data_IF_132611198258
#
_entry.id   IF_132611198258
#
_cell.length_a   1.000
_cell.length_b   1.000
_cell.length_c   1.000
_cell.angle_alpha   90.00
_cell.angle_beta   90.00
_cell.angle_gamma   90.00
#
_symmetry.space_group_name_H-M   'P 1'
#
loop_
_entity.id
_entity.type
_entity.pdbx_description
1 polymer ?
#
# COMPACT_ATOMS: atom_id res chain seq x y z
N UNK A 1 34.80 -19.46 -22.32
CA UNK A 1 33.73 -18.18 -21.94
C UNK A 1 33.89 -17.27 -21.64
N UNK A 2 33.51 -16.65 -22.26
CA UNK A 2 33.57 -14.65 -22.02
C UNK A 2 33.03 -14.16 -20.56
N UNK A 3 33.53 -14.43 -19.19
CA UNK A 3 33.09 -13.90 -18.11
C UNK A 3 33.90 -12.46 -18.37
N UNK A 4 34.35 -11.91 -19.48
CA UNK A 4 34.97 -11.04 -19.30
C UNK A 4 33.88 -9.75 -19.73
N UNK A 5 33.18 -9.81 -20.51
CA UNK A 5 31.61 -8.92 -21.16
C UNK A 5 30.98 -8.58 -19.48
N UNK A 6 30.82 -9.95 -19.00
CA UNK A 6 29.79 -9.19 -17.89
C UNK A 6 30.82 -8.57 -16.81
N UNK A 7 31.90 -8.82 -16.39
CA UNK A 7 32.80 -7.93 -15.70
C UNK A 7 32.65 -6.67 -16.07
N UNK A 8 33.27 -6.36 -17.83
CA UNK A 8 33.17 -5.37 -18.08
C UNK A 8 31.94 -4.48 -17.87
N UNK A 9 30.72 -4.65 -18.33
CA UNK A 9 29.22 -4.53 -17.99
C UNK A 9 28.84 -4.06 -16.27
N UNK A 10 29.63 -4.94 -15.41
CA UNK A 10 29.43 -4.95 -13.94
C UNK A 10 30.49 -3.39 -13.52
N UNK A 11 31.68 -3.26 -14.07
CA UNK A 11 31.95 -2.06 -13.37
C UNK A 11 32.29 -1.04 -14.04
N UNK A 12 31.63 -0.93 -15.38
CA UNK A 12 31.01 0.52 -16.07
C UNK A 12 29.47 0.96 -15.18
N UNK A 13 28.49 -0.55 -14.96
CA UNK A 13 27.81 -0.06 -13.85
C UNK A 13 27.99 0.04 -12.84
N UNK A 14 29.16 -0.31 -11.73
CA UNK A 14 29.60 0.75 -10.47
C UNK A 14 30.00 2.01 -10.73
N UNK A 15 30.86 2.34 -12.02
CA UNK A 15 30.96 4.10 -11.95
C UNK A 15 29.84 4.85 -12.10
N UNK A 16 28.68 3.96 -12.83
CA UNK A 16 27.49 4.80 -12.84
C UNK A 16 26.97 5.02 -11.42
N UNK A 17 26.83 3.94 -11.07
CA UNK A 17 25.87 3.74 -9.45
C UNK A 17 27.03 5.01 -8.61
N UNK A 18 28.24 4.75 -8.50
CA UNK A 18 29.37 5.87 -7.64
C UNK A 18 28.78 7.53 -8.51
N UNK A 19 28.86 7.99 -10.02
CA UNK A 19 28.81 8.64 -10.09
C UNK A 19 26.81 9.37 -9.92
N UNK A 20 25.76 8.76 -9.09
CA UNK A 20 24.73 8.49 -8.83
C UNK A 20 23.80 8.58 -9.97
N UNK A 21 24.34 7.85 -11.15
CA UNK A 21 23.40 7.81 -12.06
C UNK A 21 23.02 6.72 -12.48
N UNK A 22 22.00 5.98 -11.10
CA UNK A 22 21.26 4.77 -10.70
C UNK A 22 20.67 4.06 -12.12
N UNK A 23 20.19 4.72 -12.38
CA UNK A 23 19.13 4.53 -13.43
C UNK A 23 19.66 3.36 -14.48
N UNK A 24 20.56 3.92 -15.17
CA UNK A 24 21.45 3.88 -16.30
C UNK A 24 22.68 2.68 -15.74
N UNK A 25 22.42 2.83 -14.27
CA UNK A 25 23.47 1.64 -13.70
C UNK A 25 22.67 0.13 -13.18
N UNK A 26 21.59 0.77 -13.36
CA UNK A 26 20.79 -0.91 -13.35
C UNK A 26 20.64 -1.83 -14.44
N UNK A 27 20.28 -0.72 -15.54
CA UNK A 27 19.90 -0.93 -16.61
C UNK A 27 21.34 -2.22 -17.40
N UNK A 28 22.37 -1.71 -16.29
CA UNK A 28 23.81 -2.26 -16.78
C UNK A 28 24.40 -3.33 -16.03
N UNK A 29 23.75 -3.42 -14.69
CA UNK A 29 23.97 -4.85 -13.93
C UNK A 29 23.04 -5.61 -14.33
N UNK A 30 21.73 -5.43 -14.96
CA UNK A 30 20.29 -5.92 -15.13
C UNK A 30 20.86 -7.06 -16.86
N UNK A 31 21.41 -6.06 -17.42
CA UNK A 31 22.33 -6.43 -18.80
C UNK A 31 23.41 -7.45 -18.42
N UNK A 32 24.17 -7.31 -17.30
CA UNK A 32 25.77 -7.84 -16.76
C UNK A 32 24.82 -9.49 -16.33
N UNK A 33 23.94 -9.58 -15.44
CA UNK A 33 23.28 -10.27 -14.79
C UNK A 33 23.15 -10.84 -16.00
N UNK A 34 21.96 -10.91 -16.91
CA UNK A 34 21.18 -11.74 -17.82
C UNK A 34 23.05 -12.18 -18.59
N UNK A 35 24.07 -11.80 -19.04
CA UNK A 35 24.64 -12.37 -19.76
C UNK A 35 25.56 -13.52 -19.38
N UNK A 36 25.74 -13.40 -17.97
CA UNK A 36 26.07 -14.53 -16.67
C UNK A 36 24.96 -15.86 -16.20
N UNK A 37 23.66 -15.48 -16.97
CA UNK A 37 23.15 -16.15 -16.77
C UNK A 37 22.69 -17.08 -17.95
N UNK A 38 23.47 -16.76 -19.17
CA UNK A 38 23.31 -17.99 -19.91
C UNK A 38 24.11 -18.84 -20.50
N UNK A 39 25.06 -18.89 -19.48
CA UNK A 39 26.76 -19.79 -19.19
C UNK A 39 25.71 -20.87 -17.92
N UNK A 40 24.50 -20.35 -17.43
CA UNK A 40 24.14 -21.53 -16.23
C UNK A 40 23.57 -22.70 -16.41
N UNK A 41 24.25 -23.88 -16.59
CA UNK A 41 23.71 -24.97 -16.65
C UNK A 41 22.91 -25.69 -15.14
N UNK A 42 21.55 -25.99 -16.04
CA UNK A 42 20.58 -26.89 -15.07
C UNK A 42 21.65 -28.13 -13.77
N UNK A 43 21.47 -27.74 -12.98
CA UNK A 43 22.30 -28.70 -11.97
C UNK A 43 23.39 -29.13 -11.65
N UNK A 44 24.44 -27.89 -12.94
CA UNK A 44 26.10 -28.04 -12.25
C UNK A 44 26.30 -26.87 -11.40
N UNK A 45 27.14 -27.25 -10.64
CA UNK A 45 27.74 -25.81 -9.35
C UNK A 45 29.01 -25.32 -10.03
N UNK A 46 29.16 -24.02 -10.78
CA UNK A 46 30.13 -23.42 -10.88
C UNK A 46 30.19 -22.35 -9.91
N UNK A 47 30.95 -22.50 -8.94
CA UNK A 47 31.54 -21.47 -7.74
C UNK A 47 31.62 -20.24 -8.18
N UNK A 48 32.69 -20.00 -9.09
CA UNK A 48 32.94 -18.55 -9.37
C UNK A 48 31.57 -17.63 -9.89
N UNK A 49 31.26 -18.40 -11.26
CA UNK A 49 30.11 -17.96 -11.66
C UNK A 49 29.28 -17.46 -10.98
N UNK A 50 28.57 -18.49 -9.67
CA UNK A 50 27.56 -17.78 -8.73
C UNK A 50 27.83 -17.11 -8.02
N UNK A 51 28.87 -16.94 -7.49
CA UNK A 51 29.84 -16.11 -6.79
C UNK A 51 29.59 -14.48 -7.60
N UNK A 52 29.62 -14.38 -8.64
CA UNK A 52 29.52 -13.64 -9.69
C UNK A 52 28.45 -12.78 -9.76
N UNK A 53 27.40 -13.65 -10.47
CA UNK A 53 26.07 -13.58 -10.51
C UNK A 53 25.26 -13.23 -9.06
N UNK A 54 25.64 -13.74 -7.73
CA UNK A 54 25.48 -13.91 -6.64
C UNK A 54 25.58 -11.96 -6.10
N UNK A 55 26.87 -11.45 -6.94
CA UNK A 55 27.41 -9.99 -6.04
C UNK A 55 26.73 -9.45 -7.22
N UNK A 56 26.48 -9.77 -8.23
CA UNK A 56 25.42 -8.93 -9.53
C UNK A 56 23.92 -8.63 -8.99
N UNK A 57 23.33 -9.96 -8.13
CA UNK A 57 21.96 -10.07 -7.70
C UNK A 57 21.90 -8.45 -6.50
N UNK A 58 22.98 -9.21 -5.76
CA UNK A 58 23.18 -8.03 -4.51
C UNK A 58 23.52 -6.87 -5.16
N UNK A 59 23.97 -6.28 -5.83
CA UNK A 59 24.08 -4.84 -6.48
C UNK A 59 22.70 -4.23 -7.14
N UNK A 60 21.96 -5.31 -8.37
CA UNK A 60 20.21 -5.08 -8.44
C UNK A 60 19.69 -4.78 -6.89
N UNK A 61 19.86 -5.49 -6.02
CA UNK A 61 19.22 -5.39 -4.89
C UNK A 61 19.50 -4.47 -4.04
N UNK A 62 20.49 -3.64 -4.50
CA UNK A 62 20.69 -2.27 -3.65
C UNK A 62 20.52 -1.25 -4.76
N UNK A 63 20.76 -1.31 -5.70
CA UNK A 63 19.78 0.31 -6.85
C UNK A 63 18.56 0.43 -6.57
N UNK A 64 17.98 -1.35 -6.26
CA UNK A 64 16.60 -1.20 -6.19
C UNK A 64 15.57 -0.47 -4.40
N UNK A 65 17.02 -0.97 -3.79
CA UNK A 65 16.66 -0.45 -2.26
C UNK A 65 16.84 0.71 -2.21
N UNK A 66 17.80 1.62 -3.33
CA UNK A 66 17.72 3.09 -3.07
C UNK A 66 16.59 3.50 -4.16
N UNK A 67 16.05 2.95 -5.04
CA UNK A 67 14.92 3.51 -5.64
C UNK A 67 13.60 2.94 -5.10
N UNK A 68 13.99 2.95 -3.57
CA UNK A 68 12.67 2.53 -2.68
C UNK A 68 11.43 1.06 -2.58
N UNK A 69 11.79 0.25 -4.18
CA UNK A 69 11.18 -0.69 -4.46
C UNK A 69 11.77 -2.06 -4.07
N UNK A 70 10.91 -2.06 -2.25
CA UNK A 70 11.78 -2.79 -1.75
C UNK A 70 11.18 -4.39 -2.01
N UNK A 71 10.21 -4.70 -2.71
CA UNK A 71 10.06 -5.60 -3.49
C UNK A 71 10.25 -6.34 -4.16
N UNK A 72 11.35 -5.63 -5.32
CA UNK A 72 12.31 -6.24 -6.24
C UNK A 72 13.21 -6.20 -5.79
N UNK A 73 13.84 -4.98 -4.48
CA UNK A 73 14.90 -5.34 -3.89
C UNK A 73 15.10 -6.82 -3.27
N UNK A 74 14.23 -7.14 -2.53
CA UNK A 74 13.84 -8.71 -1.49
C UNK A 74 14.20 -9.55 -3.01
N UNK A 75 13.55 -9.48 -3.70
CA UNK A 75 13.78 -10.67 -4.97
C UNK A 75 15.35 -10.61 -5.23
N UNK A 76 15.76 -9.90 -5.55
CA UNK A 76 17.34 -9.86 -6.13
C UNK A 76 18.48 -10.44 -5.17
N UNK A 77 17.83 -9.78 -3.66
CA UNK A 77 18.48 -10.24 -2.71
C UNK A 77 18.43 -11.33 -1.80
N UNK A 78 17.07 -12.03 -2.02
CA UNK A 78 16.63 -13.63 -2.13
C UNK A 78 17.67 -14.53 -3.02
N UNK A 79 17.72 -13.81 -4.62
CA UNK A 79 17.99 -14.19 -5.37
C UNK A 79 19.66 -14.57 -5.30
N UNK A 80 20.43 -13.25 -4.78
CA UNK A 80 21.70 -13.56 -3.90
C UNK A 80 21.91 -14.35 -3.13
N UNK A 81 21.21 -14.62 -2.04
CA UNK A 81 21.25 -15.50 -0.77
C UNK A 81 21.44 -17.24 -1.37
N UNK A 82 20.66 -17.21 -2.38
CA UNK A 82 20.39 -18.85 -2.47
C UNK A 82 21.58 -18.99 -3.27
N UNK A 83 22.06 -18.44 -4.10
CA UNK A 83 23.50 -18.67 -4.67
C UNK A 83 24.89 -18.31 -3.28
N UNK A 84 25.11 -17.42 -2.69
CA UNK A 84 25.85 -17.78 -1.87
C UNK A 84 25.26 -17.19 -0.39
N UNK A 85 25.75 -17.61 0.71
CA UNK A 85 25.36 -17.02 1.67
C UNK A 85 26.40 -15.82 2.66
N UNK A 86 25.85 -14.95 2.52
CA UNK A 86 26.84 -13.24 3.10
C UNK A 86 25.72 -13.03 4.09
N UNK A 87 26.40 -12.44 4.99
CA UNK A 87 25.94 -12.14 6.43
C UNK A 87 25.20 -10.54 6.10
N UNK A 88 26.10 -9.61 5.02
CA UNK A 88 25.99 -8.35 4.36
C UNK A 88 24.43 -8.48 3.59
N UNK A 89 24.38 -9.61 2.95
CA UNK A 89 22.88 -9.71 2.25
C UNK A 89 21.92 -10.32 2.94
N UNK A 90 21.96 -10.83 4.50
CA UNK A 90 21.19 -11.15 4.77
C UNK A 90 20.99 -9.83 5.95
N UNK A 91 21.78 -9.20 6.30
CA UNK A 91 21.46 -7.54 6.75
C UNK A 91 20.41 -6.82 6.24
N UNK A 92 20.87 -6.64 4.56
CA UNK A 92 19.86 -6.02 4.06
C UNK A 92 18.62 -6.37 3.84
N UNK A 93 18.71 -7.56 3.28
CA UNK A 93 17.15 -8.45 3.84
C UNK A 93 16.08 -8.24 4.90
N UNK A 94 16.81 -8.44 6.07
CA UNK A 94 16.10 -8.02 7.07
C UNK A 94 15.76 -6.64 7.33
N UNK A 95 16.45 -5.92 6.63
CA UNK A 95 16.27 -4.42 6.81
C UNK A 95 15.20 -4.30 5.59
N UNK A 96 14.96 -4.95 4.39
CA UNK A 96 13.97 -5.05 3.38
C UNK A 96 12.66 -5.63 4.40
N UNK A 97 12.81 -6.43 5.30
CA UNK A 97 11.65 -6.99 5.80
C UNK A 97 10.73 -6.08 6.58
N UNK A 98 11.80 -5.66 7.29
CA UNK A 98 11.34 -4.36 8.36
C UNK A 98 10.74 -3.51 7.58
N UNK A 99 11.20 -2.96 6.58
CA UNK A 99 10.78 -1.85 5.84
C UNK A 99 9.49 -2.21 5.29
N UNK A 100 8.85 -3.50 5.11
CA UNK A 100 7.67 -3.85 4.18
C UNK A 100 6.94 -4.56 4.93
N UNK A 101 7.10 -4.38 6.84
CA UNK A 101 6.43 -4.67 7.87
C UNK A 101 6.30 -6.13 7.81
N UNK A 102 7.55 -7.37 7.69
CA UNK A 102 7.01 -8.36 7.20
C UNK A 102 8.21 -9.06 8.59
N UNK A 103 7.81 -9.13 9.62
CA UNK A 103 8.00 -9.00 10.89
C UNK A 103 8.94 -9.89 11.25
N UNK A 104 8.04 -11.88 10.85
CA UNK A 104 7.96 -12.70 11.02
C UNK A 104 9.24 -13.22 10.35
N UNK A 105 9.25 -12.71 8.91
CA UNK A 105 10.56 -12.97 8.18
C UNK A 105 11.72 -12.71 8.34
N UNK A 106 11.72 -11.21 9.03
CA UNK A 106 12.50 -10.42 9.38
C UNK A 106 13.21 -11.32 11.01
N UNK A 107 12.68 -12.06 11.92
CA UNK A 107 13.17 -12.54 12.90
C UNK A 107 14.02 -14.13 12.45
N UNK A 108 12.67 -14.69 11.91
CA UNK A 108 13.31 -16.07 11.14
C UNK A 108 14.86 -15.61 10.52
N UNK A 109 14.95 -14.75 9.32
CA UNK A 109 16.34 -14.08 8.72
C UNK A 109 17.41 -13.60 9.73
N UNK A 110 17.01 -13.14 10.80
CA UNK A 110 18.09 -12.32 11.33
C UNK A 110 18.25 -13.16 12.37
N UNK A 111 17.94 -14.44 12.85
CA UNK A 111 18.98 -15.36 13.75
C UNK A 111 19.49 -16.05 13.06
N UNK A 112 20.00 -16.00 11.37
CA UNK A 112 20.81 -16.69 10.48
C UNK A 112 21.73 -15.62 10.96
N UNK A 113 21.65 -14.47 11.38
CA UNK A 113 22.89 -13.76 10.96
C UNK A 113 24.43 -13.93 12.28
N UNK A 114 25.07 -14.28 11.44
CA UNK A 114 26.39 -14.58 12.68
C UNK A 114 26.75 -12.97 13.08
N UNK A 115 27.32 -12.27 12.32
CA UNK A 115 27.61 -10.90 12.93
C UNK A 115 26.88 -9.80 13.11
N UNK A 116 25.92 -10.03 14.15
CA UNK A 116 24.94 -8.72 14.20
C UNK A 116 25.00 -7.44 14.73
N UNK A 117 26.89 -7.00 14.84
CA UNK A 117 28.06 -5.75 15.18
C UNK A 117 27.46 -4.68 14.38
N UNK A 118 27.23 -5.45 12.61
CA UNK A 118 26.87 -4.37 11.37
C UNK A 118 25.37 -3.74 11.41
N UNK A 119 24.63 -4.20 11.92
CA UNK A 119 23.03 -4.04 11.99
C UNK A 119 22.54 -2.61 12.44
N UNK A 120 23.78 -1.74 12.23
CA UNK A 120 23.09 -0.19 12.29
C UNK A 120 21.79 0.33 11.94
N UNK A 121 21.45 0.16 10.57
CA UNK A 121 20.10 1.03 9.72
C UNK A 121 19.02 -0.39 10.74
N UNK A 122 18.81 -1.70 10.73
CA UNK A 122 18.35 -2.23 11.56
C UNK A 122 17.90 -1.53 12.92
N UNK A 123 18.79 -1.19 13.77
CA UNK A 123 18.47 -0.49 15.10
C UNK A 123 17.76 0.28 14.90
N UNK A 124 18.00 1.48 13.65
CA UNK A 124 16.98 2.93 13.67
C UNK A 124 16.00 2.24 13.09
N UNK A 125 15.65 1.51 12.50
CA UNK A 125 14.31 0.85 11.84
C UNK A 125 13.50 0.89 13.19
N UNK A 126 14.18 -0.39 14.35
CA UNK A 126 13.21 -0.83 15.15
C UNK A 126 12.99 -0.13 16.05
N UNK A 127 14.19 1.19 16.30
CA UNK A 127 13.73 2.77 17.09
C UNK A 127 12.43 3.20 16.61
N UNK A 128 12.22 3.68 15.16
CA UNK A 128 11.50 4.42 14.70
C UNK A 128 10.31 3.71 14.61
N UNK A 129 9.89 2.18 14.50
CA UNK A 129 8.80 1.23 14.78
C UNK A 129 8.75 1.38 16.43
N UNK A 130 9.39 1.79 17.22
CA UNK A 130 9.18 1.40 19.14
C UNK A 130 9.28 0.20 19.10
N UNK A 131 10.05 -0.60 18.15
CA UNK A 131 10.32 -2.31 18.48
C UNK A 131 10.86 -2.43 19.22
N UNK A 132 11.35 -3.69 20.51
CA UNK A 132 12.46 -3.55 21.57
C UNK A 132 12.26 -4.91 21.14
N UNK A 133 13.19 -5.90 22.07
CA UNK A 133 12.99 -7.86 21.49
C UNK A 133 11.47 -8.25 22.19
N UNK A 134 11.87 -8.03 23.51
CA UNK A 134 10.59 -7.96 24.27
C UNK A 134 8.91 -8.00 23.73
N UNK A 135 9.16 -6.50 22.65
CA UNK A 135 8.00 -5.91 22.50
C UNK A 135 7.60 -6.77 21.13
N UNK A 136 8.51 -7.03 20.23
CA UNK A 136 8.55 -8.33 18.94
C UNK A 136 7.92 -9.66 19.72
N UNK A 137 8.47 -10.37 20.32
CA UNK A 137 7.72 -11.58 21.01
C UNK A 137 5.94 -11.60 21.18
N UNK A 138 5.83 -10.20 22.36
CA UNK A 138 4.48 -10.12 22.34
C UNK A 138 3.77 -9.41 21.52
N UNK A 139 4.65 -8.82 20.43
CA UNK A 139 3.83 -8.54 19.21
C UNK A 139 3.34 -9.93 18.35
N UNK A 140 4.00 -10.84 18.23
CA UNK A 140 3.85 -12.30 17.64
C UNK A 140 3.06 -12.59 18.87
N UNK A 141 2.80 -12.83 19.64
CA UNK A 141 2.09 -13.65 20.58
C UNK A 141 0.67 -13.11 20.36
N UNK A 142 0.85 -12.19 20.60
CA UNK A 142 -0.79 -11.45 20.83
C UNK A 142 -1.33 -10.86 19.55
N UNK A 143 -0.19 -11.14 18.20
CA UNK A 143 -0.86 -10.87 16.51
C UNK A 143 -2.21 -11.11 16.62
N UNK A 144 -3.09 -10.73 15.35
CA UNK A 144 -4.15 -11.19 15.01
C UNK A 144 -4.05 -11.66 14.01
N UNK A 145 -4.48 -13.15 14.05
CA UNK A 145 -4.57 -14.14 13.28
C UNK A 145 -6.20 -14.58 12.45
N UNK A 146 -6.31 -15.15 11.26
CA UNK A 146 -7.32 -15.56 10.21
C UNK A 146 -8.42 -15.77 11.37
N UNK A 147 -8.27 -16.95 12.38
CA UNK A 147 -9.12 -17.48 13.34
C UNK A 147 -9.74 -16.19 14.26
N UNK A 148 -8.93 -15.40 14.59
CA UNK A 148 -9.53 -14.25 15.29
C UNK A 148 -9.88 -13.06 14.55
N UNK A 149 -9.90 -13.07 13.65
CA UNK A 149 -10.43 -12.18 12.66
C UNK A 149 -11.93 -12.71 12.46
N UNK A 150 -12.13 -13.92 12.14
CA UNK A 150 -13.11 -14.98 11.60
C UNK A 150 -14.18 -14.57 12.73
N UNK A 151 -13.49 -15.01 13.95
CA UNK A 151 -14.18 -14.87 15.80
C UNK A 151 -14.83 -13.32 15.71
N UNK A 152 -14.13 -12.33 15.50
CA UNK A 152 -14.32 -11.13 15.52
C UNK A 152 -15.47 -11.15 14.80
N UNK A 153 -15.76 -11.20 13.06
CA UNK A 153 -16.64 -11.18 12.72
C UNK A 153 -17.69 -11.38 12.62
N UNK A 154 -18.10 -12.85 13.63
CA UNK A 154 -19.00 -13.33 14.03
C UNK A 154 -19.45 -12.34 15.02
N UNK A 155 -18.76 -12.09 16.12
CA UNK A 155 -19.59 -11.31 16.96
C UNK A 155 -20.13 -10.11 16.42
N UNK A 156 -18.99 -9.49 15.83
CA UNK A 156 -20.18 -8.02 15.25
C UNK A 156 -21.00 -8.22 14.19
N UNK A 157 -21.44 -9.54 13.75
CA UNK A 157 -22.59 -10.02 13.05
C UNK A 157 -23.76 -10.34 14.10
N UNK A 158 -23.25 -10.37 15.30
CA UNK A 158 -24.24 -11.05 16.07
C UNK A 158 -24.79 -9.66 17.01
N UNK A 159 -23.67 -8.47 16.69
CA UNK A 159 -24.25 -7.07 17.23
C UNK A 159 -23.19 -6.89 18.59
N UNK A 160 -22.16 -7.51 18.75
CA UNK A 160 -21.16 -7.59 19.53
C UNK A 160 -20.21 -6.56 19.29
N UNK A 161 -19.65 -5.88 20.39
CA UNK A 161 -18.15 -4.64 19.90
C UNK A 161 -16.84 -5.71 20.36
N UNK A 162 -15.86 -5.12 19.33
CA UNK A 162 -15.03 -5.49 19.73
C UNK A 162 -14.15 -5.32 20.82
N UNK A 163 -13.91 -6.04 22.08
CA UNK A 163 -13.40 -5.89 23.33
C UNK A 163 -11.93 -4.61 23.27
N UNK A 164 -12.29 -3.80 24.17
CA UNK A 164 -11.06 -2.50 24.12
C UNK A 164 -9.52 -3.11 24.03
N UNK A 165 -9.55 -3.60 24.92
CA UNK A 165 -8.00 -4.42 24.86
C UNK A 165 -7.44 -5.31 23.56
N UNK A 166 -8.37 -5.92 22.49
CA UNK A 166 -8.13 -6.38 21.49
C UNK A 166 -7.76 -5.38 20.52
N UNK A 167 -8.94 -4.96 20.73
CA UNK A 167 -8.84 -2.79 19.51
C UNK A 167 -7.29 -2.59 19.49
N UNK A 168 -7.61 -2.26 20.96
CA UNK A 168 -6.29 -1.23 20.93
C UNK A 168 -4.65 -2.15 20.60
N UNK A 169 -4.96 -3.55 20.97
CA UNK A 169 -4.12 -4.68 20.42
C UNK A 169 -3.44 -3.88 18.77
N UNK A 170 -4.94 -4.21 18.25
CA UNK A 170 -4.69 -4.15 16.92
C UNK A 170 -3.93 -3.20 16.17
N UNK A 171 -4.81 -1.82 16.71
CA UNK A 171 -4.08 -0.67 16.33
C UNK A 171 -2.89 -0.02 16.55
N UNK A 172 -2.40 -1.00 17.86
CA UNK A 172 -1.16 -0.45 18.15
C UNK A 172 -0.16 -1.54 16.95
N UNK A 173 -0.51 -2.67 16.71
CA UNK A 173 -0.21 -3.66 15.57
C UNK A 173 -0.05 -3.15 14.14
N UNK A 174 -1.06 -2.46 13.99
CA UNK A 174 -1.59 -1.50 12.63
C UNK A 174 -0.19 -0.39 12.68
N UNK A 175 0.01 0.24 13.53
CA UNK A 175 0.50 1.53 14.21
C UNK A 175 1.90 0.99 13.65
N UNK A 176 2.47 0.46 13.96
CA UNK A 176 4.26 -0.30 14.34
C UNK A 176 3.88 -0.28 13.01
N UNK A 177 3.64 -1.48 11.84
CA UNK A 177 3.48 -1.81 10.91
C UNK A 177 3.60 -0.05 9.84
N UNK A 178 2.53 0.49 9.93
CA UNK A 178 2.64 1.29 9.19
C UNK A 178 3.93 2.66 9.42
N UNK A 179 4.25 2.67 10.13
CA UNK A 179 5.52 3.33 10.34
C UNK A 179 6.65 3.35 9.98
N UNK A 180 6.51 1.64 9.54
CA UNK A 180 7.81 1.50 8.20
C UNK A 180 7.62 1.78 7.32
N UNK A 181 6.50 2.07 6.90
CA UNK A 181 5.90 2.47 5.46
C UNK A 181 6.63 4.19 5.27
N UNK A 182 6.63 4.07 3.70
CA UNK A 182 7.19 5.42 2.85
C UNK A 182 5.78 6.42 2.81
N UNK A 183 5.97 7.21 2.83
CA UNK A 183 4.59 8.49 1.90
C UNK A 183 4.24 7.58 0.56
N UNK A 184 5.04 7.28 -0.42
CA UNK A 184 4.28 6.56 -1.49
C UNK A 184 4.96 4.71 -1.31
N UNK A 185 3.93 4.19 -1.36
CA UNK A 185 3.84 2.78 -1.28
C UNK A 185 4.34 2.20 -2.48
N UNK A 186 5.02 1.87 -3.09
CA UNK A 186 5.43 0.79 -4.71
C UNK A 186 4.97 -0.22 -4.34
N UNK A 187 3.68 -0.65 -5.63
CA UNK A 187 3.54 -2.12 -5.62
C UNK A 187 3.59 -2.81 -6.89
N UNK A 188 4.26 -3.87 -7.00
CA UNK A 188 4.53 -4.63 -7.95
C UNK A 188 3.21 -5.44 -7.67
N UNK A 189 3.03 -5.92 -9.26
CA UNK A 189 2.02 -6.75 -9.55
C UNK A 189 1.89 -7.60 -10.77
N UNK A 190 2.02 -9.09 -10.30
CA UNK A 190 1.84 -9.79 -12.32
C UNK A 190 0.38 -10.22 -11.96
N UNK A 191 -0.47 -9.89 -11.18
CA UNK A 191 -1.59 -10.60 -11.28
C UNK A 191 -2.52 -9.47 -10.88
N UNK A 192 -4.08 -9.82 -10.83
CA UNK A 192 -5.00 -8.31 -10.96
C UNK A 192 -4.72 -7.80 -9.16
N UNK A 193 -4.63 -6.34 -9.50
CA UNK A 193 -4.77 -5.25 -8.30
C UNK A 193 -6.26 -4.87 -8.23
N UNK A 194 -7.12 -5.00 -7.26
CA UNK A 194 -8.03 -4.27 -7.08
C UNK A 194 -8.07 -3.24 -6.13
N UNK A 195 -8.54 -2.44 -6.67
CA UNK A 195 -8.88 -0.95 -5.94
C UNK A 195 -10.14 -0.10 -5.54
N UNK A 196 -10.43 -0.49 -4.52
CA UNK A 196 -11.68 0.10 -3.63
C UNK A 196 -11.33 1.26 -3.15
N UNK A 197 -12.44 2.62 -3.12
CA UNK A 197 -12.70 3.81 -2.96
C UNK A 197 -13.00 4.00 -1.72
N UNK A 198 -13.82 4.83 -1.25
CA UNK A 198 -14.21 5.42 0.17
C UNK A 198 -15.14 4.16 0.60
N UNK A 199 -15.37 3.94 1.78
CA UNK A 199 -16.18 2.34 2.35
C UNK A 199 -17.12 3.27 3.68
N UNK A 200 -16.79 4.26 4.18
CA UNK A 200 -17.39 5.41 5.49
C UNK A 200 -18.16 4.57 6.36
N UNK A 201 -17.27 3.39 6.79
CA UNK A 201 -17.87 2.84 8.07
C UNK A 201 -19.32 1.71 7.27
N UNK A 202 -19.51 1.35 6.22
CA UNK A 202 -20.47 0.34 5.54
C UNK A 202 -19.34 -0.82 6.06
N UNK A 203 -19.05 -1.76 6.61
CA UNK A 203 -18.74 -2.44 7.12
C UNK A 203 -19.35 -4.01 6.06
N UNK A 204 -20.71 -4.01 6.48
CA UNK A 204 -21.20 -5.20 5.73
C UNK A 204 -21.10 -5.56 4.41
N UNK A 205 -21.01 -4.46 3.76
CA UNK A 205 -20.84 -4.40 1.99
C UNK A 205 -19.52 -4.66 1.97
N UNK A 206 -18.43 -4.37 2.46
CA UNK A 206 -16.62 -4.78 2.54
C UNK A 206 -16.84 -5.92 2.64
N UNK A 207 -17.08 -6.61 4.09
CA UNK A 207 -17.18 -7.92 4.15
C UNK A 207 -18.18 -8.43 3.20
N UNK A 208 -19.33 -8.48 2.54
CA UNK A 208 -20.11 -9.04 1.09
C UNK A 208 -19.00 -8.79 0.20
N UNK A 209 -18.02 -7.65 -0.15
CA UNK A 209 -17.08 -7.76 -1.66
C UNK A 209 -16.33 -8.89 -0.98
N UNK A 210 -15.47 -8.49 -0.33
CA UNK A 210 -14.27 -9.24 -0.02
C UNK A 210 -14.41 -10.91 0.25
N UNK A 211 -15.91 -11.42 0.53
CA UNK A 211 -16.13 -13.03 0.64
C UNK A 211 -16.19 -12.94 -0.61
N UNK A 212 -16.32 -12.21 -2.08
CA UNK A 212 -16.34 -12.95 -3.08
C UNK A 212 -15.00 -12.81 -3.68
N UNK A 213 -14.29 -11.73 -3.13
CA UNK A 213 -12.93 -11.39 -4.37
C UNK A 213 -11.79 -12.10 -3.43
N UNK A 214 -11.95 -12.03 -2.21
CA UNK A 214 -10.64 -12.49 -1.42
C UNK A 214 -10.10 -13.69 -1.73
N UNK A 215 -9.37 -14.13 -2.49
CA UNK A 215 -8.36 -15.27 -3.04
C UNK A 215 -6.91 -15.57 -2.80
N UNK A 216 -6.39 -14.57 -1.56
CA UNK A 216 -4.80 -14.90 -1.10
C UNK A 216 -4.07 -14.57 -2.34
N UNK A 217 -4.17 -14.58 -3.76
CA UNK A 217 -3.53 -14.07 -4.53
C UNK A 217 -3.41 -12.85 -5.28
N UNK A 218 -4.80 -11.70 -5.13
CA UNK A 218 -4.87 -10.47 -5.81
C UNK A 218 -4.26 -10.03 -4.33
N UNK A 219 -4.02 -7.97 -5.49
CA UNK A 219 -3.67 -7.34 -4.40
C UNK A 219 -4.78 -6.70 -3.86
N UNK A 220 -5.11 -5.85 -2.78
CA UNK A 220 -6.05 -5.39 -2.64
C UNK A 220 -5.72 -3.95 -1.91
N UNK A 221 -5.85 -2.77 -2.28
CA UNK A 221 -5.75 -1.36 -1.86
C UNK A 221 -7.19 -0.63 -1.98
N UNK A 222 -7.10 -0.47 -0.39
CA UNK A 222 -8.40 0.68 -0.17
C UNK A 222 -7.51 2.27 -0.09
N UNK A 223 -8.28 3.25 -0.80
CA UNK A 223 -7.85 4.48 -1.03
C UNK A 223 -8.49 5.61 -0.01
N UNK A 224 -8.44 5.59 1.54
CA UNK A 224 -9.22 6.50 2.31
C UNK A 224 -10.31 6.13 2.48
N UNK A 225 -10.70 6.88 3.52
CA UNK A 225 -12.17 7.72 3.69
C UNK A 225 -12.84 5.71 4.49
N UNK A 226 -12.20 5.38 5.73
CA UNK A 226 -13.16 4.20 6.38
C UNK A 226 -13.76 4.56 7.16
N UNK A 227 -13.52 5.46 7.76
CA UNK A 227 -14.61 5.94 9.27
C UNK A 227 -15.39 7.26 8.48
N UNK A 228 -16.31 7.28 9.25
CA UNK A 228 -17.64 8.76 9.23
C UNK A 228 -18.74 8.03 8.25
N UNK A 229 -19.54 9.11 8.49
CA UNK A 229 -20.92 8.64 7.99
C UNK A 229 -21.67 7.72 8.41
N UNK A 230 -21.00 6.88 7.78
CA UNK A 230 -22.09 4.90 8.49
C UNK A 230 -21.78 4.94 9.95
N UNK A 231 -22.13 3.72 10.44
CA UNK A 231 -22.38 3.52 11.60
C UNK A 231 -21.30 2.33 11.98
N UNK A 232 -20.74 1.47 11.14
CA UNK A 232 -20.04 0.90 11.85
C UNK A 232 -18.69 0.88 11.22
N UNK A 233 -17.69 2.21 11.55
CA UNK A 233 -16.38 2.43 11.23
C UNK A 233 -15.57 1.93 12.07
N UNK A 234 -15.69 1.84 13.31
CA UNK A 234 -14.53 1.05 14.51
C UNK A 234 -14.63 -0.20 13.72
N UNK A 235 -15.86 -1.17 13.22
CA UNK A 235 -15.55 -2.58 12.92
C UNK A 235 -14.44 -2.38 10.96
N UNK A 236 -15.54 -1.36 9.92
CA UNK A 236 -15.04 -1.38 9.06
C UNK A 236 -13.16 -1.04 9.28
N UNK A 237 -12.88 -0.19 9.86
CA UNK A 237 -11.33 0.10 9.81
C UNK A 237 -10.63 -1.35 10.53
N UNK A 238 -11.07 -1.75 11.48
CA UNK A 238 -10.59 -2.70 12.52
C UNK A 238 -9.87 -3.78 11.63
N UNK A 239 -11.50 -4.29 10.29
CA UNK A 239 -11.16 -5.41 9.05
C UNK A 239 -10.21 -5.10 8.57
N UNK A 240 -10.11 -4.18 7.89
CA UNK A 240 -9.22 -3.34 6.55
C UNK A 240 -7.76 -3.44 7.49
N UNK A 241 -7.26 -2.68 8.45
CA UNK A 241 -6.10 -2.79 9.03
C UNK A 241 -6.01 -4.39 9.39
N UNK A 242 -6.67 -4.83 10.04
CA UNK A 242 -6.55 -6.68 10.26
C UNK A 242 -5.70 -7.20 9.24
N UNK A 243 -6.28 -7.34 8.22
CA UNK A 243 -6.07 -7.63 6.93
C UNK A 243 -4.93 -7.30 6.20
N UNK A 244 -4.29 -5.84 6.49
CA UNK A 244 -2.94 -5.21 6.40
C UNK A 244 -1.82 -5.98 7.35
N UNK A 245 -2.36 -6.45 8.72
CA UNK A 245 -1.64 -6.49 9.26
C UNK A 245 -1.34 -8.47 9.11
N UNK A 246 -2.16 -9.06 8.21
CA UNK A 246 -2.44 -10.40 8.14
C UNK A 246 -1.35 -10.51 6.89
N UNK A 247 -1.76 -10.38 6.04
CA UNK A 247 -1.37 -9.68 4.73
C UNK A 247 -0.50 -8.11 4.10
N UNK A 248 0.48 -8.00 4.52
CA UNK A 248 1.05 -6.92 4.30
C UNK A 248 1.95 -6.22 2.93
N UNK A 249 1.90 -7.51 2.18
CA UNK A 249 2.40 -7.70 0.85
C UNK A 249 1.00 -7.10 -0.36
N UNK A 250 0.09 -7.74 0.45
CA UNK A 250 -1.27 -7.80 -0.45
C UNK A 250 -2.09 -6.54 -0.55
N UNK A 251 -2.47 -6.42 1.06
CA UNK A 251 -3.35 -4.93 1.25
C UNK A 251 -3.09 -4.37 1.32
N UNK A 252 -2.94 -2.96 1.05
CA UNK A 252 -2.68 -1.51 1.15
C UNK A 252 -3.49 -0.59 1.50
N UNK A 253 -3.38 0.35 2.56
CA UNK A 253 -4.21 1.23 2.44
C UNK A 253 -3.60 2.81 2.93
N UNK A 254 -4.23 3.90 2.12
CA UNK A 254 -3.91 4.98 2.36
C UNK A 254 -4.70 5.77 3.22
N UNK A 255 -4.49 6.97 3.22
CA UNK A 255 -5.12 8.29 3.94
C UNK A 255 -5.77 8.49 3.26
N UNK A 256 -6.93 8.94 3.60
CA UNK A 256 -8.50 9.77 3.16
C UNK A 256 -8.31 11.37 3.84
N UNK A 257 -8.96 12.18 3.70
CA UNK A 257 -9.34 13.40 4.58
C UNK A 257 -10.85 12.95 5.75
N UNK A 258 -11.23 11.81 5.74
CA UNK A 258 -11.96 11.35 6.96
C UNK A 258 -11.14 10.66 8.09
N UNK A 259 -9.65 10.48 7.75
CA UNK A 259 -8.93 9.73 8.83
C UNK A 259 -7.82 10.97 9.56
N UNK A 260 -8.52 12.67 9.55
CA UNK A 260 -8.19 13.64 9.85
C UNK A 260 -9.25 13.58 11.51
N UNK A 261 -8.29 14.34 12.80
CA UNK A 261 -9.37 14.52 14.20
C UNK A 261 -10.17 15.41 14.02
N UNK A 262 -10.08 16.22 12.86
CA UNK A 262 -10.95 17.54 13.34
C UNK A 262 -12.20 16.77 11.94
N UNK A 263 -12.23 16.14 10.78
CA UNK A 263 -13.20 15.46 10.10
C UNK A 263 -14.12 14.47 11.25
N UNK A 264 -13.38 13.48 12.04
CA UNK A 264 -14.08 12.83 12.84
C UNK A 264 -14.65 13.02 13.77
N UNK A 265 -14.40 14.62 14.50
CA UNK A 265 -15.14 15.46 15.53
C UNK A 265 -16.37 15.69 14.41
N UNK A 266 -16.77 15.70 13.51
CA UNK A 266 -17.71 16.79 12.99
C UNK A 266 -18.79 15.50 11.89
N UNK A 267 -18.17 13.99 11.24
CA UNK A 267 -19.10 13.30 10.53
C UNK A 267 -19.18 11.64 11.60
N UNK A 268 -18.99 11.92 12.82
CA UNK A 268 -19.56 10.75 13.71
C UNK A 268 -18.76 9.94 14.22
N UNK A 269 -17.34 9.83 13.36
CA UNK A 269 -16.42 8.36 14.28
C UNK A 269 -16.03 8.87 15.52
N UNK A 270 -15.42 10.26 15.92
CA UNK A 270 -15.23 10.21 17.30
C UNK A 270 -16.97 9.59 18.59
N UNK A 271 -17.72 10.39 18.23
CA UNK A 271 -18.87 10.08 18.56
C UNK A 271 -18.99 8.29 18.84
N UNK A 272 -18.90 7.36 17.86
CA UNK A 272 -19.27 6.49 17.39
C UNK A 272 -17.82 5.34 18.67
N UNK A 273 -17.00 5.81 18.22
CA UNK A 273 -15.97 5.31 19.36
C UNK A 273 -16.14 5.73 21.13
N UNK A 274 -17.02 7.11 21.27
CA UNK A 274 -17.82 7.66 22.48
C UNK A 274 -18.73 6.50 23.00
N UNK A 275 -19.72 6.36 22.18
CA UNK A 275 -20.83 5.31 22.44
C UNK A 275 -20.00 3.82 22.78
N UNK A 276 -19.44 3.55 21.98
CA UNK A 276 -18.97 2.09 21.55
C UNK A 276 -18.12 1.61 23.34
N UNK A 277 -17.17 2.75 23.36
CA UNK A 277 -15.78 2.47 24.08
C UNK A 277 -15.78 3.35 25.63
N UNK A 278 -17.08 3.18 26.33
CA UNK A 278 -17.09 4.70 27.20
C UNK A 278 -16.15 4.93 27.97
N UNK A 279 -16.12 4.08 28.97
CA UNK A 279 -14.77 4.00 30.04
C UNK A 279 -13.63 4.11 29.37
N UNK A 280 -13.06 4.06 28.03
CA UNK A 280 -11.75 3.75 27.46
C UNK A 280 -11.84 4.76 26.27
N UNK A 281 -12.59 5.17 25.33
CA UNK A 281 -12.90 6.06 24.86
C UNK A 281 -11.92 6.97 24.16
N UNK A 282 -11.30 7.70 25.28
CA UNK A 282 -9.87 8.69 25.12
C UNK A 282 -8.79 8.08 24.55
N UNK A 283 -8.25 7.01 25.03
CA UNK A 283 -7.51 5.46 24.64
C UNK A 283 -7.58 5.09 23.44
N UNK A 284 -8.86 4.80 23.31
CA UNK A 284 -9.14 3.89 22.03
C UNK A 284 -9.26 5.10 20.72
N UNK A 285 -9.57 6.29 21.23
CA UNK A 285 -9.46 7.46 19.74
C UNK A 285 -8.33 7.78 19.60
N UNK A 286 -7.20 7.88 20.75
CA UNK A 286 -5.80 8.08 20.66
C UNK A 286 -5.07 6.84 19.69
N UNK A 287 -5.06 5.95 19.96
CA UNK A 287 -4.84 4.70 19.49
C UNK A 287 -5.36 4.99 18.01
N UNK A 288 -6.44 5.16 17.59
CA UNK A 288 -6.77 5.55 15.75
C UNK A 288 -6.27 6.14 15.49
N UNK A 289 -6.20 7.43 15.97
CA UNK A 289 -5.75 8.70 15.32
C UNK A 289 -4.29 8.70 15.59
N UNK A 290 -3.45 7.54 16.16
CA UNK A 290 -2.10 7.27 15.84
C UNK A 290 -1.94 6.35 14.73
N UNK A 291 -2.80 5.63 14.29
CA UNK A 291 -2.38 4.08 13.17
C UNK A 291 -3.16 5.38 11.93
N UNK A 292 -4.04 6.18 11.84
CA UNK A 292 -4.47 7.54 11.16
C UNK A 292 -3.56 8.10 10.43
N UNK A 293 -2.66 8.49 11.18
CA UNK A 293 -1.18 9.44 11.27
C UNK A 293 -0.47 8.61 10.42
N UNK A 294 0.11 7.49 10.64
CA UNK A 294 0.59 6.52 10.30
C UNK A 294 0.35 6.25 8.84
N UNK A 295 -0.62 5.85 8.44
CA UNK A 295 -1.47 5.58 6.92
C UNK A 295 -0.57 6.39 5.71
N UNK A 296 0.40 5.36 4.78
CA UNK A 296 1.07 6.20 3.58
C UNK A 296 -0.47 7.29 3.27
N UNK A 297 0.32 7.95 2.45
CA UNK A 297 -0.53 9.00 1.52
C UNK A 297 -0.81 8.37 0.06
N UNK A 298 0.00 8.37 -0.59
CA UNK A 298 -0.24 7.40 -1.69
C UNK A 298 0.26 6.31 -2.23
N UNK A 299 -0.33 5.58 -3.69
CA UNK A 299 0.93 4.09 -4.15
C UNK A 299 0.85 4.37 -5.04
N UNK A 300 1.85 3.90 -5.53
CA UNK A 300 1.99 3.22 -7.08
C UNK A 300 2.52 2.01 -7.17
N UNK A 301 1.46 1.63 -8.83
CA UNK A 301 1.14 0.28 -8.86
C UNK A 301 2.49 0.09 -10.20
N UNK A 302 3.09 -0.92 -9.82
CA UNK A 302 3.81 -1.48 -11.48
C UNK A 302 4.71 0.14 -11.92
N UNK A 303 5.09 1.17 -11.43
CA UNK A 303 5.98 2.07 -11.91
C UNK A 303 4.85 2.94 -12.84
N UNK A 304 3.76 2.98 -13.09
CA UNK A 304 2.55 3.39 -13.86
C UNK A 304 1.74 4.04 -13.22
N UNK A 305 0.94 3.63 -12.31
CA UNK A 305 -0.11 3.94 -12.13
C UNK A 305 -0.44 4.43 -10.18
N UNK A 306 -0.49 5.99 -10.36
CA UNK A 306 -0.34 6.79 -9.24
C UNK A 306 -1.81 6.74 -8.70
N UNK A 307 -1.80 6.20 -7.18
CA UNK A 307 -3.20 6.57 -6.47
C UNK A 307 -3.14 6.90 -5.15
N UNK A 308 -4.07 8.12 -4.92
CA UNK A 308 -4.19 9.16 -4.07
C UNK A 308 -5.86 9.01 -4.20
N UNK A 309 -5.83 9.10 -2.11
CA UNK A 309 -7.24 9.70 -1.67
C UNK A 309 -8.36 10.78 -2.67
N UNK A 310 -7.77 12.01 -2.46
CA UNK A 310 -8.16 13.22 -2.79
C UNK A 310 -7.42 13.33 -4.82
N UNK A 311 -6.61 14.39 -4.50
CA UNK A 311 -6.09 14.73 -5.75
C UNK A 311 -4.75 15.19 -6.02
N UNK A 312 -4.34 15.75 -7.30
CA UNK A 312 -2.79 16.54 -7.04
C UNK A 312 -3.09 17.90 -6.33
N UNK A 313 -2.31 18.46 -5.85
CA UNK A 313 -2.17 19.92 -4.93
C UNK A 313 -2.30 21.15 -6.22
N UNK A 314 -2.64 21.02 -7.27
CA UNK A 314 -2.61 22.59 -8.60
C UNK A 314 -0.92 22.70 -8.34
N UNK A 315 0.13 22.69 -7.71
CA UNK A 315 1.68 23.22 -8.06
C UNK A 315 2.05 21.93 -9.08
N UNK A 316 3.22 21.92 -9.64
CA UNK A 316 4.14 21.08 -10.30
C UNK A 316 4.72 20.32 -8.92
N UNK A 317 4.63 18.56 -8.98
CA UNK A 317 4.91 17.88 -7.68
C UNK A 317 5.26 16.65 -8.62
N UNK A 318 7.20 16.76 -7.83
CA UNK A 318 7.57 15.29 -7.80
C UNK A 318 7.46 14.08 -6.56
N UNK A 319 7.20 13.01 -7.00
CA UNK A 319 7.12 11.99 -6.35
C UNK A 319 7.60 12.40 -4.45
N UNK A 320 9.44 12.65 -5.05
CA UNK A 320 10.32 12.82 -4.35
C UNK A 320 9.99 13.46 -3.06
N UNK A 321 9.26 14.93 -3.45
CA UNK A 321 8.66 16.06 -2.60
C UNK A 321 7.87 15.14 -1.40
N UNK A 322 7.11 14.66 -2.15
CA UNK A 322 5.79 13.92 -1.43
C UNK A 322 6.44 12.88 -0.39
N UNK A 323 7.36 12.21 -0.98
CA UNK A 323 8.24 11.29 0.18
C UNK A 323 8.99 11.81 1.06
N UNK A 324 9.50 12.88 0.90
CA UNK A 324 10.15 13.66 1.98
C UNK A 324 9.08 14.44 3.02
N UNK A 325 7.60 14.83 2.71
CA UNK A 325 6.80 15.41 3.59
C UNK A 325 6.93 14.11 4.98
N UNK A 326 6.46 15.26 5.97
CA UNK A 326 6.41 14.64 7.25
C UNK A 326 4.07 14.42 7.48
N UNK A 327 4.22 13.14 7.39
CA UNK A 327 2.52 12.91 7.12
C UNK A 327 2.06 12.39 8.63
N UNK A 328 3.43 12.78 9.65
CA UNK A 328 2.37 12.18 10.92
C UNK A 328 2.11 13.57 11.60
N UNK A 329 1.38 14.32 11.29
CA UNK A 329 1.02 15.59 11.66
C UNK A 329 -0.94 15.51 11.15
N UNK A 330 -1.32 16.55 11.91
CA UNK A 330 -2.55 16.76 11.29
C UNK A 330 -2.64 17.92 9.61
N UNK A 331 -3.17 17.08 8.67
CA UNK A 331 -2.90 17.40 8.10
C UNK A 331 -3.29 19.06 6.99
N UNK A 332 -3.42 19.61 8.00
CA UNK A 332 -4.05 21.20 7.57
C UNK A 332 -2.91 21.84 7.34
N UNK A 333 -1.29 21.57 7.89
CA UNK A 333 -0.37 22.39 7.94
C UNK A 333 0.97 22.16 6.82
N UNK A 334 0.38 21.45 5.92
CA UNK A 334 1.44 20.79 4.66
C UNK A 334 0.12 21.01 3.68
N UNK A 335 -0.01 21.91 2.68
CA UNK A 335 -0.56 22.20 1.11
C UNK A 335 -0.08 21.07 0.47
N UNK A 336 0.88 20.86 0.44
CA UNK A 336 1.25 19.26 -0.25
C UNK A 336 0.15 18.19 0.06
N UNK A 337 0.17 18.24 1.39
CA UNK A 337 -0.68 16.68 1.90
C UNK A 337 -1.72 17.36 2.00
N UNK A 338 -2.24 18.42 1.84
CA UNK A 338 -3.61 18.83 1.91
C UNK A 338 -4.07 18.66 0.36
N UNK A 339 -3.42 18.80 -0.93
CA UNK A 339 -3.59 18.27 -2.13
C UNK A 339 -4.40 17.28 -2.83
N UNK A 340 -3.38 16.16 -1.69
CA UNK A 340 -3.16 14.67 -2.13
C UNK A 340 -4.55 13.84 -1.17
N UNK A 341 -5.11 14.73 -0.37
CA UNK A 341 -6.26 14.60 1.04
C UNK A 341 -7.35 14.90 0.55
N UNK A 342 -7.63 16.15 -0.37
CA UNK A 342 -8.52 17.09 -0.54
C UNK A 342 -8.99 17.54 -1.89
N UNK A 343 -7.89 17.73 -2.89
CA UNK A 343 -8.38 18.18 -4.26
C UNK A 343 -9.22 16.99 -5.24
N UNK A 344 -10.12 18.04 -6.10
CA UNK A 344 -11.02 17.26 -6.83
C UNK A 344 -10.43 17.25 -8.85
N UNK A 345 -10.76 16.86 -9.25
CA UNK A 345 -10.60 16.65 -10.65
C UNK A 345 -12.04 17.12 -11.02
N UNK A 346 -11.20 18.33 -12.15
CA UNK A 346 -12.76 18.67 -13.04
C UNK A 346 -12.23 19.35 -14.60
N UNK A 347 -13.18 18.84 -15.39
CA UNK A 347 -13.10 19.11 -16.85
C UNK A 347 -12.81 20.51 -17.62
N UNK A 348 -11.55 21.19 -16.57
CA UNK A 348 -11.08 23.03 -17.09
C UNK A 348 -9.47 22.66 -17.36
N UNK A 349 -9.14 24.11 -17.38
CA UNK A 349 -7.92 24.17 -17.08
C UNK A 349 -7.42 24.53 -16.42
N UNK A 350 -6.16 24.58 -15.66
CA UNK A 350 -5.22 25.33 -14.34
C UNK A 350 -6.01 24.66 -13.48
N UNK A 351 -6.29 25.58 -12.53
CA UNK A 351 -6.73 25.58 -11.23
C UNK A 351 -7.80 26.13 -10.48
N UNK A 352 -8.77 25.71 -10.23
CA UNK A 352 -9.42 26.78 -9.61
C UNK A 352 -9.78 26.55 -7.50
N UNK A 353 -10.20 27.34 -7.53
CA UNK A 353 -10.55 27.07 -5.65
C UNK A 353 -11.41 25.80 -5.26
N UNK A 354 -11.15 24.93 -4.37
CA UNK A 354 -12.17 23.82 -4.14
C UNK A 354 -13.25 24.47 -2.93
N UNK A 355 -14.73 24.03 -3.43
CA UNK A 355 -16.04 24.24 -2.51
C UNK A 355 -15.59 23.92 -1.25
N UNK A 356 -14.96 22.81 -0.87
CA UNK A 356 -14.36 22.25 0.28
C UNK A 356 -13.35 22.87 1.40
N UNK A 357 -13.26 23.92 0.91
CA UNK A 357 -12.22 25.33 1.31
C UNK A 357 -10.59 24.24 1.63
N UNK A 358 -10.45 23.18 1.40
CA UNK A 358 -9.21 22.64 1.25
C UNK A 358 -9.21 21.71 -0.31
N UNK A 359 -7.32 21.68 -0.27
CA UNK A 359 -7.07 21.24 -1.80
C UNK A 359 -7.25 22.35 -2.75
N UNK A 360 -7.27 22.11 -4.24
CA UNK A 360 -7.83 22.68 -5.15
C UNK A 360 -8.55 22.02 -6.43
N UNK A 361 -9.43 22.77 -6.99
CA UNK A 361 -10.08 21.76 -8.22
C UNK A 361 -9.33 21.88 -9.46
N UNK A 362 -8.64 20.83 -10.13
CA UNK A 362 -7.61 21.06 -11.11
C UNK A 362 -7.79 20.16 -12.07
N UNK A 363 -7.31 20.60 -13.65
CA UNK A 363 -7.57 20.45 -15.01
C UNK A 363 -6.76 19.66 -15.43
N UNK A 364 -7.03 18.67 -16.96
CA UNK A 364 -6.29 18.13 -17.01
C UNK A 364 -4.62 18.29 -17.92
N UNK A 365 -4.43 19.41 -17.82
CA UNK A 365 -3.06 20.36 -17.82
C UNK A 365 -2.12 20.09 -16.28
N UNK A 366 -2.57 20.15 -15.44
CA UNK A 366 -2.28 19.87 -14.22
C UNK A 366 -1.98 18.07 -14.34
N UNK A 367 -2.90 17.33 -14.51
CA UNK A 367 -2.60 15.79 -14.69
C UNK A 367 -1.49 15.66 -15.26
N UNK A 368 -1.64 15.72 -16.75
CA UNK A 368 -0.60 15.90 -17.92
C UNK A 368 0.63 16.22 -17.49
N UNK A 369 0.67 17.41 -16.62
CA UNK A 369 2.62 17.73 -15.91
C UNK A 369 2.86 16.72 -15.01
N UNK A 370 2.06 16.36 -14.19
CA UNK A 370 2.41 15.45 -12.86
C UNK A 370 2.43 14.04 -14.12
N UNK A 371 1.77 13.39 -14.39
CA UNK A 371 1.94 12.36 -15.19
C UNK A 371 3.36 11.96 -16.01
N UNK A 372 3.78 12.73 -16.67
CA UNK A 372 4.84 13.01 -17.80
C UNK A 372 6.08 13.36 -16.93
N UNK A 373 6.03 14.31 -15.92
CA UNK A 373 7.05 14.33 -14.97
C UNK A 373 7.57 13.51 -14.05
N UNK A 374 6.99 12.46 -13.86
CA UNK A 374 7.09 11.35 -13.20
C UNK A 374 7.11 10.15 -13.57
N UNK A 375 6.95 9.88 -14.97
CA UNK A 375 6.94 8.58 -15.84
C UNK A 375 5.76 8.55 -15.61
N UNK A 376 4.82 8.54 -15.35
CA UNK A 376 3.45 7.78 -15.21
C UNK A 376 1.99 7.47 -16.06
N UNK A 377 1.17 7.15 -15.93
CA UNK A 377 0.25 6.75 -17.07
C UNK A 377 -0.96 7.42 -16.55
N UNK A 378 -1.31 7.38 -15.36
CA UNK A 378 -2.48 6.72 -14.86
C UNK A 378 -2.47 7.86 -13.62
N UNK A 379 -3.80 8.43 -12.79
CA UNK A 379 -4.30 8.82 -11.42
C UNK A 379 -5.34 8.29 -11.51
N UNK A 380 -5.25 7.06 -10.49
CA UNK A 380 -6.90 6.93 -9.75
C UNK A 380 -6.67 7.51 -8.80
N UNK A 381 -8.29 7.76 -8.32
CA UNK A 381 -8.52 8.57 -7.15
C UNK A 381 -9.84 8.11 -6.03
N UNK A 382 -10.46 9.14 -5.23
CA UNK A 382 -11.57 8.59 -4.94
C UNK A 382 -12.54 9.69 -4.08
N UNK A 383 -12.93 10.00 -3.23
CA UNK A 383 -13.45 11.24 -2.02
C UNK A 383 -14.51 12.14 -3.05
N UNK A 384 -14.79 12.46 -4.12
CA UNK A 384 -16.04 12.20 -4.66
C UNK A 384 -17.07 10.97 -4.73
N UNK A 385 -18.60 10.53 -3.72
CA UNK A 385 -19.55 10.01 -4.02
C UNK A 385 -20.17 10.37 -5.74
N UNK A 386 -19.93 9.10 -6.42
CA UNK A 386 -20.22 8.98 -7.72
C UNK A 386 -21.83 8.33 -8.13
N UNK A 387 -22.75 8.49 -8.58
CA UNK A 387 -23.90 8.12 -9.14
C UNK A 387 -23.21 6.83 -9.39
N UNK A 388 -22.91 6.43 -10.87
CA UNK A 388 -22.58 4.56 -10.77
C UNK A 388 -20.92 4.41 -10.33
N UNK A 389 -21.09 4.94 -8.92
CA UNK A 389 -19.85 4.13 -7.90
C UNK A 389 -18.00 4.71 -8.49
N UNK A 390 -17.76 4.55 -10.46
CA UNK A 390 -16.92 5.49 -10.68
C UNK A 390 -17.24 6.89 -11.61
N UNK A 391 -15.95 7.73 -12.16
CA UNK A 391 -16.29 8.37 -13.27
C UNK A 391 -14.81 8.32 -13.85
N UNK A 392 -14.37 8.66 -15.13
CA UNK A 392 -13.54 9.26 -16.10
C UNK A 392 -13.53 9.96 -16.61
N UNK A 393 -12.13 11.22 -16.04
CA UNK A 393 -12.25 12.34 -16.64
C UNK A 393 -10.80 12.22 -17.23
N UNK A 394 -10.26 13.61 -18.03
CA UNK A 394 -9.23 13.92 -18.19
C UNK A 394 -8.55 12.80 -19.53
N UNK A 395 -9.39 12.52 -20.61
CA UNK A 395 -8.94 11.86 -21.33
C UNK A 395 -9.12 10.27 -21.28
N UNK A 396 -9.46 10.01 -20.26
CA UNK A 396 -9.04 8.68 -19.04
C UNK A 396 -7.72 8.27 -18.43
N UNK A 397 -7.12 9.57 -18.16
CA UNK A 397 -6.08 10.03 -17.23
C UNK A 397 -6.14 9.88 -15.95
N UNK A 398 -7.22 10.29 -15.54
CA UNK A 398 -8.03 10.06 -14.54
C UNK A 398 -8.90 9.55 -14.01
N UNK A 399 -8.93 8.53 -13.42
CA UNK A 399 -10.61 7.60 -12.58
C UNK A 399 -11.18 7.92 -10.96
N UNK A 400 -11.81 7.85 -10.71
CA UNK A 400 -12.43 8.29 -9.90
C UNK A 400 -13.01 6.80 -9.04
N UNK A 401 -12.87 6.19 -8.36
CA UNK A 401 -13.67 4.86 -7.63
C UNK A 401 -14.15 5.41 -6.58
N UNK A 402 -15.01 4.99 -6.08
CA UNK A 402 -16.11 4.64 -4.71
C UNK A 402 -16.78 3.60 -4.34
N UNK A 403 -16.60 3.41 -3.24
CA UNK A 403 -16.61 1.74 -2.95
C UNK A 403 -17.90 2.26 -1.51
N UNK A 404 -18.97 3.32 -1.70
CA UNK A 404 -20.06 3.06 -0.70
C UNK A 404 -21.13 3.15 -0.95
N UNK A 405 -21.82 2.51 -1.86
CA UNK A 405 -22.99 1.93 -2.10
C UNK A 405 -24.39 2.64 -1.59
N UNK A 406 -25.48 2.95 -1.83
CA UNK A 406 -26.37 4.04 -1.28
C UNK A 406 -26.11 5.29 -0.33
N UNK A 407 -24.65 5.69 -0.48
CA UNK A 407 -24.15 6.67 0.11
C UNK A 407 -25.36 7.53 0.90
N UNK A 408 -25.21 7.53 2.12
CA UNK A 408 -26.15 8.70 2.67
C UNK A 408 -28.18 8.16 2.46
N UNK A 409 -27.64 7.64 2.18
CA UNK A 409 -29.56 7.35 1.45
C UNK A 409 -29.79 7.47 0.17
N UNK A 410 -28.72 7.95 -0.62
CA UNK A 410 -28.96 7.71 -2.22
C UNK A 410 -29.11 6.39 -2.64
N UNK A 411 -29.67 6.67 -4.02
CA UNK A 411 -29.49 5.61 -4.86
C UNK A 411 -28.27 5.04 -5.89
N UNK A 412 -26.82 5.45 -5.05
CA UNK A 412 -25.91 5.87 -5.51
C UNK A 412 -25.16 3.87 -5.96
N UNK A 413 -24.47 3.29 -6.66
CA UNK A 413 -23.59 2.49 -6.85
C UNK A 413 -22.74 2.61 -5.89
N UNK A 414 -21.68 1.70 -5.54
CA UNK A 414 -20.47 1.57 -5.20
C UNK A 414 -19.70 0.86 -6.13
N UNK A 415 -18.08 1.06 -6.26
CA UNK A 415 -17.51 0.34 -7.33
C UNK A 415 -16.42 0.20 -7.25
N UNK A 416 -15.55 -1.08 -7.50
CA UNK A 416 -13.90 -0.82 -7.74
C UNK A 416 -13.65 -0.97 -8.93
N UNK A 417 -11.97 -0.50 -8.79
CA UNK A 417 -11.61 -1.01 -9.74
C UNK A 417 -10.57 -2.07 -10.05
N UNK A 418 -10.08 -2.92 -11.36
CA UNK A 418 -9.33 -3.58 -11.42
C UNK A 418 -8.39 -3.49 -12.41
N UNK A 419 -7.04 -3.96 -12.04
CA UNK A 419 -6.24 -2.79 -12.89
C UNK A 419 -5.10 -4.39 -13.19
N UNK A 420 -5.13 -4.36 -14.43
CA UNK A 420 -4.91 -5.89 -15.17
C UNK A 420 -3.09 -5.77 -15.55
N UNK A 421 -2.38 -6.96 -14.72
CA UNK A 421 -0.63 -6.59 -15.56
C UNK A 421 -0.57 -6.64 -17.13
N UNK A 422 0.30 -6.12 -17.49
CA UNK A 422 0.34 -6.00 -19.23
C UNK A 422 0.00 -7.00 -19.81
N UNK A 423 -0.83 -7.66 -20.09
CA UNK A 423 -1.08 -9.24 -20.67
C UNK A 423 -2.00 -9.00 -22.14
N UNK A 424 -2.04 -7.78 -22.06
CA UNK A 424 -3.28 -7.65 -23.42
C UNK A 424 -4.91 -7.41 -22.87
N UNK A 425 -5.08 -7.19 -21.54
CA UNK A 425 -6.27 -6.90 -20.54
C UNK A 425 -6.38 -5.68 -20.50
N UNK A 426 -7.49 -5.15 -20.87
CA UNK A 426 -8.07 -3.62 -20.51
C UNK A 426 -8.48 -3.68 -19.16
N UNK A 427 -7.64 -2.78 -18.08
CA UNK A 427 -8.38 -2.17 -16.71
C UNK A 427 -10.16 -2.67 -16.69
N UNK A 428 -10.67 -2.61 -15.51
CA UNK A 428 -11.92 -3.19 -15.81
C UNK A 428 -12.30 -2.64 -14.38
N UNK A 429 -13.78 -1.99 -14.62
CA UNK A 429 -14.36 -1.34 -12.60
C UNK A 429 -15.39 -2.25 -12.90
N UNK A 430 -15.78 -2.87 -11.71
CA UNK A 430 -16.83 -3.53 -11.13
C UNK A 430 -17.56 -2.79 -10.05
N UNK A 431 -18.92 -2.99 -10.46
CA UNK A 431 -19.86 -2.49 -9.70
C UNK A 431 -20.25 -3.54 -8.28
N UNK A 432 -20.62 -3.02 -7.40
CA UNK A 432 -20.43 -3.47 -5.87
C UNK A 432 -22.08 -3.45 -5.53
N UNK A 433 -23.12 -4.14 -5.82
CA UNK A 433 -24.13 -4.19 -5.70
C UNK A 433 -24.46 -4.18 -3.88
N UNK A 434 -25.44 -3.74 -3.10
CA UNK A 434 -26.08 -4.08 -1.86
C UNK A 434 -26.03 -5.32 -1.49
N UNK A 435 -26.04 -5.68 -0.45
CA UNK A 435 -26.05 -7.12 0.07
C UNK A 435 -27.10 -7.52 1.14
N UNK A 436 -28.45 -7.42 0.58
CA UNK A 436 -29.32 -6.99 1.65
C UNK A 436 -29.59 -8.10 2.80
N UNK A 437 -29.00 -9.19 2.89
CA UNK A 437 -29.39 -9.84 4.04
C UNK A 437 -28.23 -11.04 3.52
N UNK A 438 -27.45 -11.18 4.55
CA UNK A 438 -26.78 -12.70 5.20
C UNK A 438 -27.33 -13.59 6.27
N UNK A 439 -27.01 -14.61 5.71
CA UNK A 439 -27.17 -15.93 7.03
C UNK A 439 -25.95 -16.59 6.70
N UNK A 440 -25.10 -16.04 7.78
CA UNK A 440 -23.96 -16.92 7.63
C UNK A 440 -23.47 -18.40 7.33
N UNK A 441 -23.10 -18.27 6.53
CA UNK A 441 -22.35 -19.49 5.23
C UNK A 441 -21.36 -19.70 4.98
N UNK A 442 -20.44 -20.60 4.67
CA UNK A 442 -18.99 -20.89 4.82
C UNK A 442 -19.13 -20.12 3.27
N UNK A 443 -17.33 -19.94 2.95
CA UNK A 443 -16.81 -19.26 2.03
C UNK A 443 -16.86 -20.48 0.81
N UNK A 444 -17.78 -19.61 -0.07
CA UNK A 444 -18.52 -20.71 -1.20
C UNK A 444 -19.06 -19.89 -2.36
N UNK A 445 -18.38 -19.36 -3.55
CA UNK A 445 -19.18 -19.11 -4.70
C UNK A 445 -20.64 -18.51 -5.03
N UNK A 446 -20.23 -17.20 -4.85
CA UNK A 446 -21.13 -16.21 -5.24
C UNK A 446 -21.24 -15.40 -7.53
N UNK A 447 -21.65 -15.15 -7.77
CA UNK A 447 -21.21 -14.66 -9.45
C UNK A 447 -20.76 -12.91 -9.06
N UNK A 448 -20.50 -12.97 -10.10
CA UNK A 448 -20.51 -11.44 -10.49
C UNK A 448 -21.31 -10.30 -10.52
N UNK A 449 -21.49 -8.94 -10.42
CA UNK A 449 -22.00 -8.03 -11.37
C UNK A 449 -21.60 -8.09 -12.35
N UNK A 450 -22.60 -7.20 -13.14
CA UNK A 450 -21.84 -6.58 -14.47
C UNK A 450 -20.66 -5.68 -14.58
N UNK A 451 -19.76 -5.88 -15.67
CA UNK A 451 -18.30 -5.55 -15.83
C UNK A 451 -18.02 -4.94 -17.27
N UNK A 452 -17.04 -3.63 -16.91
CA UNK A 452 -17.25 -2.92 -18.19
C UNK A 452 -15.77 -2.35 -18.51
N UNK A 453 -15.49 -3.05 -19.36
CA UNK A 453 -13.82 -2.68 -19.88
C UNK A 453 -13.40 -1.64 -20.18
N UNK A 454 -12.25 -0.52 -19.76
CA UNK A 454 -11.80 0.56 -19.85
C UNK A 454 -10.93 0.48 -21.02
N UNK A 455 -10.82 1.00 -22.19
CA UNK A 455 -9.71 0.87 -23.65
C UNK A 455 -9.13 2.21 -22.98
N UNK A 456 -7.43 2.30 -23.30
CA UNK A 456 -6.90 3.19 -23.64
C UNK A 456 -5.87 3.00 -24.75
N UNK A 457 -6.18 4.31 -25.74
CA UNK A 457 -5.47 4.59 -26.87
C UNK A 457 -4.09 4.99 -27.04
#
# INVERSE_FOLDING_TARGET
MDIRQMEHLRQEANSLFKNQRIDEALDLYKKSFMEGMKFMVPGSWNGPLEEQLSLLAYNICIVYYKRKNFPKSLTFGLESLKRCKNDKVLHKICTIYLRMGMLKEYVEMYEQIVDKSCCREIKVLLNRMKLGSQTIEKYLENRITLEKLYEMSKEISEGRFIPADVLESILEQGESLLLGCENVVYVESKGEVLVFGDTHGQYFDVVGVLNKVFDGERIFIFNGDYVDRGTHSVENFVLLISLKILFPGKVHLTRGNHELMDINKAYGFFDEVKRKYPFSSGSVYQKFQAVFRALPISIIVNEKVFITHGGLPGTPTKIDELQESYRMTDAHTDELLKGFLWSDPEEITGIEESKRRAGVVFGIDIVDQFLQGNGLDLLVRSHQAIENGYKVNHEGKTVTVFSAPDYEGTESSGSYLVLYPSNGREDEVVNVSRLTKYKVGRFGKSKPGETLKLSYD
#
